data_IF_857130632221
#
_entry.id   IF_857130632221
#
_cell.length_a   1.000
_cell.length_b   1.000
_cell.length_c   1.000
_cell.angle_alpha   90.00
_cell.angle_beta   90.00
_cell.angle_gamma   90.00
#
_symmetry.space_group_name_H-M   'P 1'
#
loop_
_entity.id
_entity.type
_entity.pdbx_description
1 polymer ?
#
# COMPACT_ATOMS: atom_id res chain seq x y z
N UNK A 1 18.38 -16.84 34.80
CA UNK A 1 18.41 -16.31 33.57
C UNK A 1 17.56 -14.76 33.73
N UNK A 2 18.21 -13.30 34.14
CA UNK A 2 17.95 -12.17 34.23
C UNK A 2 17.06 -11.53 33.02
N UNK A 3 15.62 -11.04 33.13
CA UNK A 3 15.47 -10.53 31.90
C UNK A 3 16.29 -9.43 31.12
N UNK A 4 15.83 -8.98 29.94
CA UNK A 4 16.67 -8.12 29.17
C UNK A 4 16.23 -6.69 29.58
N UNK A 5 17.12 -5.87 30.20
CA UNK A 5 16.61 -4.52 30.56
C UNK A 5 16.10 -3.89 29.61
N UNK A 6 14.98 -3.01 29.37
CA UNK A 6 14.62 -2.02 28.45
C UNK A 6 15.96 -0.81 28.31
N UNK A 7 16.48 -0.78 27.22
CA UNK A 7 17.05 0.19 26.98
C UNK A 7 16.87 1.32 27.02
N UNK A 8 16.87 2.25 27.89
CA UNK A 8 15.94 3.57 27.75
C UNK A 8 17.51 4.67 27.16
N UNK A 9 16.84 5.62 26.20
CA UNK A 9 17.89 5.91 25.11
C UNK A 9 18.03 5.96 23.77
N UNK A 10 17.49 4.88 23.04
CA UNK A 10 17.40 4.75 21.42
C UNK A 10 16.87 5.95 20.94
N UNK A 11 17.58 6.67 20.11
CA UNK A 11 16.54 7.52 19.24
C UNK A 11 15.56 7.07 18.08
N UNK A 12 14.60 7.18 18.01
CA UNK A 12 13.27 6.57 17.39
C UNK A 12 13.82 6.10 16.26
N UNK A 13 14.07 4.87 16.04
CA UNK A 13 14.26 4.66 14.54
C UNK A 13 13.71 5.24 13.05
N UNK A 14 14.60 5.60 12.30
CA UNK A 14 14.18 6.30 11.46
C UNK A 14 12.59 5.54 10.22
N UNK A 15 11.63 6.84 10.15
CA UNK A 15 10.49 6.51 9.55
C UNK A 15 10.90 5.08 8.25
N UNK A 16 10.54 4.20 7.82
CA UNK A 16 10.58 3.21 7.04
C UNK A 16 9.55 2.50 6.46
N UNK A 17 9.25 2.37 5.17
CA UNK A 17 8.32 1.82 4.61
C UNK A 17 8.97 1.57 3.21
N UNK A 18 7.69 0.03 3.10
CA UNK A 18 8.20 -1.01 2.22
C UNK A 18 7.24 -0.76 1.09
N UNK A 19 7.74 -0.41 -0.10
CA UNK A 19 6.90 0.35 -1.07
C UNK A 19 7.06 0.05 -2.80
N UNK A 20 6.06 -0.64 -3.34
CA UNK A 20 6.09 -1.26 -4.05
C UNK A 20 4.53 -0.81 -5.41
N UNK A 21 4.59 -0.75 -6.74
CA UNK A 21 3.36 -0.33 -7.36
C UNK A 21 2.82 -1.90 -7.54
N UNK A 22 3.48 -2.92 -7.42
CA UNK A 22 3.04 -4.37 -7.52
C UNK A 22 3.55 -4.99 -6.66
N UNK A 23 3.16 -5.23 -5.53
CA UNK A 23 3.82 -5.70 -4.35
C UNK A 23 2.93 -7.53 -4.04
N UNK A 24 4.08 -8.41 -4.50
CA UNK A 24 3.07 -10.04 -4.48
C UNK A 24 3.30 -9.83 -2.77
N UNK A 25 2.65 -10.75 -2.35
CA UNK A 25 2.40 -10.70 -1.28
C UNK A 25 3.10 -11.84 -0.12
N UNK A 26 4.26 -12.14 -0.67
CA UNK A 26 5.16 -13.07 -0.48
C UNK A 26 6.55 -12.21 -0.28
N UNK A 27 6.37 -10.48 -1.10
CA UNK A 27 7.45 -9.84 -1.01
C UNK A 27 7.57 -9.30 0.61
N UNK A 28 5.56 -8.96 0.57
CA UNK A 28 5.66 -8.52 1.90
C UNK A 28 6.11 -9.26 3.19
N UNK A 29 5.23 -10.51 2.63
CA UNK A 29 6.14 -11.33 3.92
C UNK A 29 7.79 -11.39 4.16
N UNK A 30 8.65 -11.45 3.08
CA UNK A 30 9.94 -11.11 3.31
C UNK A 30 10.20 -9.63 4.03
N UNK A 31 9.58 -8.59 3.53
CA UNK A 31 9.77 -7.56 4.94
C UNK A 31 9.78 -7.40 6.08
N UNK A 32 8.14 -8.09 6.68
CA UNK A 32 7.85 -8.20 7.49
C UNK A 32 8.99 -8.99 8.32
N UNK A 33 9.38 -10.36 7.87
CA UNK A 33 10.39 -11.10 8.72
C UNK A 33 11.94 -10.53 8.61
N UNK A 34 12.22 -9.37 7.90
CA UNK A 34 12.94 -8.38 7.95
C UNK A 34 12.80 -7.55 9.04
N UNK A 35 11.90 -7.04 9.36
CA UNK A 35 11.48 -6.39 11.00
C UNK A 35 11.13 -5.15 10.09
N UNK A 36 10.35 -4.66 9.09
CA UNK A 36 9.77 -3.71 8.41
C UNK A 36 8.25 -3.65 9.02
N UNK A 37 7.35 -3.06 9.48
CA UNK A 37 6.36 -2.72 10.34
C UNK A 37 5.66 -1.67 9.60
N UNK A 38 6.15 -1.38 8.42
CA UNK A 38 5.02 -0.28 7.71
C UNK A 38 5.03 -0.65 6.30
N UNK A 39 3.63 -0.63 5.72
CA UNK A 39 3.99 -0.58 3.77
C UNK A 39 3.26 0.52 3.62
N UNK A 40 3.49 0.93 2.22
CA UNK A 40 2.96 1.15 1.37
C UNK A 40 2.08 1.03 0.53
N UNK A 41 0.52 1.43 0.47
CA UNK A 41 -0.53 1.21 -0.34
C UNK A 41 -0.33 2.21 -1.60
N UNK A 42 -1.09 1.85 -2.41
CA UNK A 42 -0.97 2.37 -3.55
C UNK A 42 -2.75 2.01 -4.82
N UNK A 43 -3.93 2.35 -4.11
CA UNK A 43 -5.18 2.25 -4.37
C UNK A 43 -5.10 3.25 -5.87
N UNK A 44 -4.16 3.05 -7.11
CA UNK A 44 -4.47 4.40 -8.34
C UNK A 44 -5.52 3.63 -8.74
N UNK A 45 -6.17 4.70 -10.00
CA UNK A 45 -6.74 4.93 -11.02
C UNK A 45 -6.31 4.92 -12.45
N UNK A 46 -4.86 5.18 -12.25
CA UNK A 46 -4.40 5.34 -13.64
C UNK A 46 -3.45 4.34 -14.24
N UNK A 47 -3.14 4.32 -15.57
CA UNK A 47 -2.39 3.67 -15.96
C UNK A 47 -0.98 4.30 -16.81
N UNK A 48 0.12 3.35 -16.74
CA UNK A 48 1.24 3.86 -17.46
C UNK A 48 1.57 4.31 -18.76
N UNK A 49 2.52 4.31 -19.66
CA UNK A 49 2.37 5.22 -20.85
C UNK A 49 2.15 3.78 -22.34
N UNK A 50 2.35 2.68 -21.22
CA UNK A 50 1.63 1.41 -21.96
C UNK A 50 0.47 0.91 -21.83
N UNK A 51 -0.76 1.43 -21.15
CA UNK A 51 -1.93 1.29 -20.88
C UNK A 51 -1.79 0.59 -19.80
N UNK A 52 -0.96 -0.09 -19.20
CA UNK A 52 -0.58 -1.41 -18.17
C UNK A 52 -0.79 -0.58 -16.32
N UNK A 53 -2.00 -1.05 -15.85
CA UNK A 53 -2.59 -0.68 -14.52
C UNK A 53 -0.99 -0.62 -13.51
N UNK A 54 -1.31 0.67 -13.06
CA UNK A 54 -0.21 0.75 -12.08
C UNK A 54 -0.26 0.08 -10.35
N UNK A 55 -2.00 -0.56 -9.91
CA UNK A 55 -2.70 -1.12 -9.04
C UNK A 55 -2.83 -2.43 -9.59
N UNK A 56 -2.75 -3.59 -9.27
CA UNK A 56 -3.36 -5.41 -9.20
C UNK A 56 -4.73 -5.07 -8.97
N UNK A 57 -4.90 -4.05 -8.01
CA UNK A 57 -6.53 -3.60 -7.48
C UNK A 57 -7.31 -3.34 -8.53
N UNK A 58 -8.44 -3.01 -8.58
CA UNK A 58 -9.59 -2.21 -9.17
C UNK A 58 -9.01 -0.46 -9.06
N UNK A 59 -9.80 0.33 -9.61
CA UNK A 59 -9.42 1.42 -9.40
C UNK A 59 -10.55 1.53 -8.19
N UNK A 60 -10.40 3.34 -7.63
CA UNK A 60 -11.49 3.37 -7.07
C UNK A 60 -12.64 3.93 -7.74
N UNK A 61 -12.00 5.29 -8.54
CA UNK A 61 -12.52 5.96 -8.87
C UNK A 61 -13.17 5.31 -10.44
N UNK A 62 -14.91 4.79 -9.91
CA UNK A 62 -15.83 4.23 -11.12
C UNK A 62 -15.96 5.22 -12.92
N UNK A 63 -16.57 6.45 -11.90
CA UNK A 63 -17.09 7.59 -13.06
C UNK A 63 -17.20 8.63 -12.19
N UNK A 64 -18.16 9.51 -12.49
CA UNK A 64 -18.46 10.81 -11.42
C UNK A 64 -19.08 10.68 -10.86
N UNK A 65 -19.07 11.01 -9.67
CA UNK A 65 -19.86 10.99 -8.26
C UNK A 65 -19.76 9.48 -7.74
N UNK A 66 -18.71 8.93 -8.41
CA UNK A 66 -19.24 6.89 -8.13
C UNK A 66 -17.83 6.51 -7.65
N UNK A 67 -17.56 6.51 -6.45
CA UNK A 67 -16.39 5.86 -5.74
C UNK A 67 -16.77 4.40 -5.60
N UNK A 68 -16.09 3.41 -5.31
CA UNK A 68 -16.34 2.34 -5.28
C UNK A 68 -14.87 1.68 -4.41
N UNK A 69 -14.71 1.87 -3.00
CA UNK A 69 -14.06 1.21 -1.94
C UNK A 69 -13.35 -0.16 -1.65
N UNK A 70 -14.53 -1.21 -2.01
CA UNK A 70 -14.08 -2.34 -1.98
C UNK A 70 -13.03 -2.83 -2.64
N UNK A 71 -12.36 -2.65 -3.32
CA UNK A 71 -10.91 -2.59 -4.16
C UNK A 71 -10.05 -2.35 -2.84
N UNK A 72 -9.91 -1.51 -2.20
CA UNK A 72 -9.21 -0.98 -1.41
C UNK A 72 -9.17 -1.83 0.15
N UNK A 73 -10.31 -2.06 0.56
CA UNK A 73 -10.71 -2.92 1.26
C UNK A 73 -10.20 -4.22 1.16
N UNK A 74 -10.27 -5.17 -0.29
CA UNK A 74 -9.24 -6.28 -0.58
C UNK A 74 -7.51 -5.66 -0.15
N UNK A 75 -7.20 -4.85 -0.83
CA UNK A 75 -5.61 -4.23 -0.50
C UNK A 75 -5.45 -4.72 0.89
N UNK A 76 -6.28 -4.05 1.57
CA UNK A 76 -5.47 -4.12 3.12
C UNK A 76 -5.82 -5.44 3.59
N UNK A 77 -6.97 -6.18 3.27
CA UNK A 77 -6.94 -7.44 4.14
C UNK A 77 -5.66 -8.52 3.53
N UNK A 78 -5.71 -7.89 1.87
CA UNK A 78 -4.40 -8.87 1.59
C UNK A 78 -2.68 -8.51 2.01
N UNK A 79 -2.90 -7.75 2.43
CA UNK A 79 -1.70 -6.91 2.78
C UNK A 79 -1.53 -7.19 5.14
N UNK A 80 -2.91 -7.36 5.26
CA UNK A 80 -2.85 -8.06 6.53
C UNK A 80 -2.85 -9.11 6.67
N UNK A 81 -3.14 -10.31 5.43
CA UNK A 81 -2.55 -11.39 5.28
C UNK A 81 -0.96 -11.80 5.88
N UNK A 82 -0.57 -10.99 4.76
CA UNK A 82 0.81 -11.00 4.70
C UNK A 82 1.67 -10.44 5.82
N UNK A 83 1.43 -9.04 6.98
CA UNK A 83 1.99 -8.45 7.48
C UNK A 83 0.68 -7.95 8.44
N UNK A 84 0.02 -9.06 9.45
CA UNK A 84 -1.03 -8.66 10.59
C UNK A 84 -1.11 -7.32 11.01
N UNK A 85 0.28 -7.13 12.03
CA UNK A 85 0.41 -5.80 12.23
C UNK A 85 1.04 -4.38 11.33
N UNK A 86 0.41 -4.43 10.46
CA UNK A 86 1.00 -3.41 9.49
C UNK A 86 0.55 -2.09 9.59
N UNK A 87 1.99 -0.97 9.51
CA UNK A 87 1.16 -0.23 9.54
C UNK A 87 0.88 0.84 7.76
N UNK A 88 -0.32 1.03 7.82
CA UNK A 88 -0.50 2.10 6.22
C UNK A 88 0.41 2.77 6.14
N UNK A 89 0.79 3.22 5.32
CA UNK A 89 1.23 4.47 4.75
C UNK A 89 0.21 4.40 3.32
N UNK A 90 -0.73 5.64 2.68
CA UNK A 90 -1.43 5.45 2.08
C UNK A 90 -1.13 6.97 1.34
N UNK A 91 -0.52 6.18 -0.18
CA UNK A 91 -0.10 7.61 -1.54
C UNK A 91 -1.81 7.49 -1.87
N UNK A 92 -2.29 8.92 -2.04
CA UNK A 92 -3.19 9.14 -3.28
C UNK A 92 -3.35 9.42 -4.38
N UNK A 93 -3.70 8.73 -5.38
CA UNK A 93 -3.63 9.33 -6.40
C UNK A 93 -4.66 10.30 -6.69
N UNK A 94 -3.51 11.35 -7.35
CA UNK A 94 -4.78 12.92 -7.62
C UNK A 94 -4.39 12.74 -9.30
N UNK A 95 -4.02 11.98 -10.45
CA UNK A 95 -4.19 11.90 -11.35
C UNK A 95 -5.73 12.01 -11.82
N UNK A 96 -6.00 12.41 -13.16
CA UNK A 96 -6.94 12.37 -14.14
C UNK A 96 -7.52 10.79 -14.21
N UNK A 97 -8.41 9.80 -14.01
CA UNK A 97 -8.81 8.34 -14.36
C UNK A 97 -8.61 8.46 -15.79
N UNK A 98 -8.14 7.03 -16.31
CA UNK A 98 -8.42 6.76 -17.89
C UNK A 98 -9.86 6.74 -18.43
N UNK A 99 -10.96 6.82 -17.63
CA UNK A 99 -12.42 7.03 -18.08
C UNK A 99 -12.44 8.76 -18.19
N UNK A 100 -11.63 9.75 -17.73
CA UNK A 100 -11.83 11.29 -17.76
C UNK A 100 -11.29 11.33 -18.96
N UNK A 101 -9.89 11.02 -19.70
CA UNK A 101 -9.22 10.80 -20.30
C UNK A 101 -9.97 11.31 -21.43
N UNK A 102 -11.05 10.31 -21.82
CA UNK A 102 -11.89 9.85 -22.87
C UNK A 102 -12.96 11.24 -23.39
N UNK A 103 -13.23 11.74 -21.93
CA UNK A 103 -14.68 12.59 -21.89
C UNK A 103 -14.12 14.28 -21.65
N UNK A 104 -12.90 14.66 -21.57
CA UNK A 104 -12.13 15.75 -21.70
C UNK A 104 -11.95 16.54 -23.14
#
# INVERSE_FOLDING_TARGET
MAAPKKNAGREKPPFLAYRSFIAPLNTIERFARAGYDTICTFPAHTVNSRGTPYSPYPPIWKWFDHLDFNPFDQMVRDFSQAMPDAKLLCMIDLNSPVWLEHYM
#
